data_IF_979789958943
#
_entry.id   IF_979789958943
#
_cell.length_a   1.000
_cell.length_b   1.000
_cell.length_c   1.000
_cell.angle_alpha   90.00
_cell.angle_beta   90.00
_cell.angle_gamma   90.00
#
_symmetry.space_group_name_H-M   'P 1'
#
loop_
_entity.id
_entity.type
_entity.pdbx_description
1 polymer ?
#
# COMPACT_ATOMS: atom_id res chain seq x y z
N UNK A 1 18.40 -0.23 -55.52
CA UNK A 1 19.77 -1.20 -55.44
C UNK A 1 19.87 -1.24 -53.87
N UNK A 2 19.97 -2.31 -53.35
CA UNK A 2 20.09 -2.27 -52.34
C UNK A 2 21.52 -2.56 -51.86
N UNK A 3 22.05 -1.76 -50.61
CA UNK A 3 23.40 -1.92 -50.37
C UNK A 3 23.76 -3.19 -49.03
N UNK A 4 25.34 -3.38 -48.88
CA UNK A 4 25.38 -4.03 -47.77
C UNK A 4 25.75 -3.90 -46.24
N UNK A 5 25.05 -4.11 -45.52
CA UNK A 5 24.96 -3.55 -44.06
C UNK A 5 26.32 -3.51 -43.71
N UNK A 6 26.83 -2.72 -43.23
CA UNK A 6 27.88 -2.12 -42.78
C UNK A 6 28.32 -3.23 -41.44
N UNK A 7 27.62 -3.36 -40.67
CA UNK A 7 27.94 -4.96 -39.86
C UNK A 7 28.28 -6.30 -40.46
N UNK A 8 28.30 -6.36 -41.89
CA UNK A 8 28.50 -7.67 -42.43
C UNK A 8 29.95 -7.19 -42.76
N UNK A 9 30.02 -5.88 -43.01
CA UNK A 9 31.27 -5.70 -44.00
C UNK A 9 32.13 -5.76 -43.21
N UNK A 10 32.22 -6.09 -41.46
CA UNK A 10 33.06 -6.23 -40.72
C UNK A 10 33.40 -7.89 -40.47
N UNK A 11 32.42 -8.58 -40.61
CA UNK A 11 32.56 -9.87 -40.49
C UNK A 11 33.66 -10.82 -41.88
N UNK A 12 34.55 -11.76 -41.35
CA UNK A 12 35.32 -11.62 -42.25
C UNK A 12 34.39 -13.01 -43.36
N UNK A 13 33.31 -13.28 -43.56
CA UNK A 13 32.73 -14.18 -43.98
C UNK A 13 31.98 -13.68 -45.22
N UNK A 14 32.05 -13.39 -46.12
CA UNK A 14 31.09 -12.46 -47.10
C UNK A 14 30.73 -13.38 -48.13
N UNK A 15 29.26 -13.68 -48.53
CA UNK A 15 28.60 -14.20 -50.04
C UNK A 15 29.17 -13.95 -50.93
N UNK A 16 28.94 -14.72 -51.88
CA UNK A 16 30.02 -14.60 -53.33
C UNK A 16 29.02 -13.33 -54.30
N UNK A 17 27.86 -13.19 -54.03
CA UNK A 17 26.95 -12.57 -54.23
C UNK A 17 27.33 -11.08 -53.80
N UNK A 18 27.78 -11.02 -52.74
CA UNK A 18 28.04 -9.66 -51.72
C UNK A 18 29.16 -9.18 -52.41
N UNK A 19 30.39 -10.34 -52.23
CA UNK A 19 31.70 -10.15 -53.00
C UNK A 19 31.71 -9.04 -54.95
N UNK A 20 30.45 -9.84 -55.57
CA UNK A 20 30.31 -8.85 -56.70
C UNK A 20 29.54 -8.18 -56.73
N UNK A 21 29.03 -7.74 -55.52
CA UNK A 21 27.92 -6.37 -55.11
C UNK A 21 29.57 -5.01 -54.87
N UNK A 22 30.43 -5.56 -53.95
CA UNK A 22 31.37 -4.84 -53.68
C UNK A 22 31.96 -4.24 -54.35
N UNK A 23 32.36 -5.25 -55.97
CA UNK A 23 32.95 -4.70 -56.63
C UNK A 23 32.33 -3.81 -57.94
N UNK A 24 31.18 -3.68 -57.85
CA UNK A 24 30.05 -3.33 -58.57
C UNK A 24 29.63 -1.75 -58.26
N UNK A 25 29.31 -1.48 -56.74
CA UNK A 25 29.00 -0.42 -56.06
C UNK A 25 30.12 -0.03 -55.37
N UNK A 26 30.37 1.46 -55.89
CA UNK A 26 31.27 2.48 -55.50
C UNK A 26 30.96 3.09 -53.83
N UNK A 27 30.07 3.26 -54.05
CA UNK A 27 29.98 3.19 -51.93
C UNK A 27 29.91 1.99 -50.67
N UNK A 28 29.63 0.94 -51.41
CA UNK A 28 29.83 -0.13 -50.70
C UNK A 28 31.47 -0.36 -50.59
N UNK A 29 32.21 -0.02 -51.75
CA UNK A 29 33.85 -0.17 -51.73
C UNK A 29 34.39 0.89 -50.97
N UNK A 30 33.70 2.44 -50.64
CA UNK A 30 34.46 2.97 -49.91
C UNK A 30 34.07 2.84 -48.57
N UNK A 31 33.11 2.41 -48.33
CA UNK A 31 33.04 1.76 -46.67
C UNK A 31 33.93 0.71 -46.45
N UNK A 32 33.61 0.15 -47.47
CA UNK A 32 34.95 -1.26 -46.39
C UNK A 32 35.86 -0.90 -46.92
N UNK A 33 37.09 0.01 -47.57
CA UNK A 33 37.93 0.59 -47.00
C UNK A 33 38.15 1.60 -45.97
N UNK A 34 37.39 2.04 -45.27
CA UNK A 34 36.78 2.77 -44.20
C UNK A 34 37.49 2.04 -42.76
N UNK A 35 36.22 1.08 -43.11
CA UNK A 35 36.23 0.02 -42.36
C UNK A 35 37.57 -0.51 -42.00
N UNK A 36 37.87 -1.18 -42.76
CA UNK A 36 39.23 -1.71 -42.78
C UNK A 36 40.36 -1.34 -42.51
N UNK A 37 40.65 0.45 -42.87
CA UNK A 37 41.81 0.94 -41.84
C UNK A 37 41.35 1.14 -40.85
N UNK A 38 40.44 1.18 -40.40
CA UNK A 38 39.59 1.21 -39.00
C UNK A 38 40.17 0.05 -38.31
N UNK A 39 39.48 -1.29 -38.46
CA UNK A 39 40.27 -2.19 -38.46
C UNK A 39 42.21 -2.67 -38.37
N UNK A 40 42.41 -2.14 -38.66
CA UNK A 40 44.13 -1.71 -39.29
C UNK A 40 44.76 -0.92 -37.58
N UNK A 41 43.93 -0.09 -37.45
CA UNK A 41 44.48 0.92 -36.45
C UNK A 41 43.92 0.59 -35.11
N UNK A 42 43.28 -0.54 -34.94
CA UNK A 42 42.55 -0.62 -33.56
C UNK A 42 43.59 -2.10 -33.15
N UNK A 43 44.14 -2.72 -34.34
CA UNK A 43 44.62 -4.12 -33.97
C UNK A 43 46.52 -3.06 -33.53
N UNK A 44 46.90 -1.54 -34.38
CA UNK A 44 48.23 -1.74 -34.17
C UNK A 44 48.19 -0.54 -32.63
N UNK A 45 46.89 -0.28 -31.95
CA UNK A 45 46.87 0.25 -30.70
C UNK A 45 47.03 -0.48 -29.55
N UNK A 46 48.57 -0.53 -28.89
CA UNK A 46 49.30 -0.73 -28.10
C UNK A 46 48.08 -1.05 -26.74
N UNK A 47 48.00 -2.54 -26.27
CA UNK A 47 47.08 -2.74 -25.35
C UNK A 47 48.05 -2.30 -24.06
N UNK A 48 47.60 -1.11 -23.67
CA UNK A 48 48.12 -0.56 -22.56
C UNK A 48 47.82 -1.40 -21.08
N UNK A 49 48.99 -1.56 -20.61
CA UNK A 49 48.61 -2.74 -19.39
C UNK A 49 48.51 -1.76 -18.62
N UNK A 50 47.85 -1.73 -17.79
CA UNK A 50 47.75 -0.98 -16.42
C UNK A 50 48.75 -1.37 -15.56
N UNK A 51 48.94 -0.09 -14.84
CA UNK A 51 49.81 -0.84 -13.61
C UNK A 51 49.92 -1.68 -12.85
N UNK A 52 50.74 -2.65 -11.72
CA UNK A 52 50.38 -3.60 -10.95
C UNK A 52 49.46 -3.14 -9.94
N UNK A 53 49.95 -1.87 -9.36
CA UNK A 53 49.13 -1.11 -8.02
C UNK A 53 47.48 -1.23 -8.55
N UNK A 54 46.88 -1.15 -10.06
CA UNK A 54 45.34 -1.19 -10.34
C UNK A 54 45.33 -2.10 -10.18
N UNK A 55 45.55 -3.51 -10.18
CA UNK A 55 45.13 -4.88 -10.15
C UNK A 55 44.99 -5.62 -8.69
N UNK A 56 45.76 -4.92 -8.04
CA UNK A 56 45.99 -4.95 -6.33
C UNK A 56 44.77 -4.70 -5.81
N UNK A 57 44.33 -2.80 -6.41
CA UNK A 57 43.19 -2.57 -5.99
C UNK A 57 41.89 -3.06 -6.36
N UNK A 58 41.74 -3.69 -7.99
CA UNK A 58 40.26 -4.87 -7.61
C UNK A 58 40.73 -5.88 -6.85
N UNK A 59 41.72 -6.46 -6.98
CA UNK A 59 41.52 -7.84 -5.83
C UNK A 59 41.05 -7.58 -4.54
N UNK A 60 41.72 -6.35 -3.86
CA UNK A 60 41.19 -5.77 -2.43
C UNK A 60 39.62 -5.38 -2.68
N UNK A 61 39.30 -4.68 -3.54
CA UNK A 61 38.02 -4.73 -3.82
C UNK A 61 37.04 -5.72 -3.85
N UNK A 62 37.24 -6.91 -4.50
CA UNK A 62 36.82 -8.31 -4.39
C UNK A 62 36.88 -8.89 -3.80
N UNK A 63 37.73 -8.57 -2.33
CA UNK A 63 37.76 -10.06 -1.24
C UNK A 63 36.57 -9.15 -0.60
N UNK A 64 36.56 -7.84 -0.17
CA UNK A 64 36.06 -7.25 0.63
C UNK A 64 34.06 -7.42 0.75
N UNK A 65 33.80 -7.88 -0.33
CA UNK A 65 32.44 -8.42 -1.07
C UNK A 65 32.18 -9.43 -0.16
N UNK A 66 32.53 -10.49 0.09
CA UNK A 66 32.23 -11.85 0.83
C UNK A 66 31.93 -11.57 2.38
N UNK A 67 32.50 -10.54 3.29
CA UNK A 67 32.37 -10.71 4.63
C UNK A 67 31.49 -9.63 4.94
N UNK A 68 30.67 -9.12 3.68
CA UNK A 68 29.39 -8.11 4.36
C UNK A 68 28.47 -8.64 4.20
N UNK A 69 28.43 -10.23 3.65
CA UNK A 69 26.66 -11.20 3.62
C UNK A 69 26.73 -11.23 4.81
N UNK A 70 27.40 -11.72 5.75
CA UNK A 70 26.81 -12.06 7.62
C UNK A 70 25.93 -10.75 7.60
N UNK A 71 26.06 -9.24 7.97
CA UNK A 71 25.77 -8.16 8.56
C UNK A 71 24.71 -8.15 7.38
N UNK A 72 23.97 -8.37 6.17
CA UNK A 72 22.86 -8.23 5.36
C UNK A 72 22.03 -8.37 5.93
N UNK A 73 21.65 -10.11 6.28
CA UNK A 73 20.98 -11.01 6.31
C UNK A 73 20.09 -10.30 7.88
N UNK A 74 20.82 -10.03 9.24
CA UNK A 74 20.55 -9.33 10.39
C UNK A 74 19.78 -8.43 9.91
N UNK A 75 20.38 -7.19 9.22
CA UNK A 75 19.99 -5.98 8.89
C UNK A 75 18.38 -6.23 8.09
N UNK A 76 18.63 -6.90 7.08
CA UNK A 76 17.18 -7.28 6.25
C UNK A 76 16.25 -8.14 7.32
N UNK A 77 16.53 -8.79 8.45
CA UNK A 77 15.35 -9.59 9.56
C UNK A 77 15.03 -8.18 10.12
N UNK A 78 15.69 -7.20 10.67
CA UNK A 78 15.75 -5.93 11.65
C UNK A 78 14.51 -5.31 10.17
N UNK A 79 15.17 -5.05 9.75
CA UNK A 79 14.27 -4.22 8.38
C UNK A 79 12.56 -4.89 8.39
N UNK A 80 12.84 -6.31 8.10
CA UNK A 80 11.24 -7.07 8.53
C UNK A 80 10.59 -6.50 9.72
N UNK A 81 11.06 -6.84 10.82
CA UNK A 81 10.54 -6.87 12.11
C UNK A 81 9.93 -5.03 11.96
N UNK A 82 10.79 -4.53 11.77
CA UNK A 82 10.35 -2.77 11.78
C UNK A 82 9.14 -2.67 11.09
N UNK A 83 9.09 -3.46 9.68
CA UNK A 83 7.83 -2.69 8.83
C UNK A 83 6.44 -3.68 9.55
N UNK A 84 6.69 -5.08 9.82
CA UNK A 84 5.58 -5.49 10.16
C UNK A 84 4.96 -4.58 12.00
N UNK A 85 5.63 -4.11 12.55
CA UNK A 85 5.53 -4.24 13.84
C UNK A 85 4.48 -2.55 13.42
N UNK A 86 5.19 -1.49 12.44
CA UNK A 86 4.49 -0.52 12.15
C UNK A 86 2.70 -0.29 11.88
N UNK A 87 2.64 -1.63 10.77
CA UNK A 87 2.19 -2.00 10.01
C UNK A 87 0.51 -2.63 11.59
N UNK A 88 1.31 -3.05 12.27
CA UNK A 88 0.72 -3.56 14.02
C UNK A 88 0.03 -2.68 14.13
N UNK A 89 0.67 -1.53 14.95
CA UNK A 89 0.90 -0.49 15.58
C UNK A 89 -0.41 0.88 14.82
N UNK A 90 -0.55 0.60 13.88
CA UNK A 90 -1.24 1.89 13.08
C UNK A 90 -2.42 1.07 12.73
N UNK A 91 -2.96 -0.62 12.86
CA UNK A 91 -3.80 -1.45 12.44
C UNK A 91 -4.67 -1.24 14.13
N UNK A 92 -4.01 -1.42 15.40
CA UNK A 92 -4.34 -1.14 16.56
C UNK A 92 -4.78 0.12 16.71
N UNK A 93 -3.79 1.19 16.23
CA UNK A 93 -4.39 2.84 16.61
C UNK A 93 -5.79 2.87 15.50
N UNK A 94 -5.91 2.57 14.46
CA UNK A 94 -7.17 2.78 13.59
C UNK A 94 -8.26 2.05 14.31
N UNK A 95 -8.00 0.65 14.35
CA UNK A 95 -9.43 -0.20 15.33
C UNK A 95 -9.58 0.49 16.46
N UNK A 96 -9.20 1.55 17.32
CA UNK A 96 -9.17 2.11 18.70
C UNK A 96 -9.85 3.62 17.95
N UNK A 97 -9.17 4.32 17.29
CA UNK A 97 -9.92 5.69 16.51
C UNK A 97 -11.37 5.32 16.33
N UNK A 98 -11.68 4.11 15.30
CA UNK A 98 -12.96 4.01 14.71
C UNK A 98 -14.23 3.50 15.83
N UNK A 99 -13.31 2.37 16.87
CA UNK A 99 -14.72 2.31 17.82
C UNK A 99 -14.84 3.71 18.59
N UNK A 100 -14.01 4.37 18.84
CA UNK A 100 -14.44 5.63 19.85
C UNK A 100 -15.41 6.47 18.88
N UNK A 101 -15.04 6.71 17.68
CA UNK A 101 -16.31 7.51 16.84
C UNK A 101 -17.26 7.08 16.61
N UNK A 102 -17.47 5.60 16.54
CA UNK A 102 -18.54 4.67 16.68
C UNK A 102 -19.65 4.96 18.12
N UNK A 103 -18.76 5.50 19.51
CA UNK A 103 -19.18 5.43 20.84
C UNK A 103 -19.83 6.66 20.66
N UNK A 104 -19.22 7.70 20.04
CA UNK A 104 -19.60 8.99 20.18
C UNK A 104 -20.61 9.31 19.06
N UNK A 105 -20.80 8.75 18.56
CA UNK A 105 -22.09 8.76 17.47
C UNK A 105 -23.47 7.94 17.84
N UNK A 106 -23.06 7.49 19.14
CA UNK A 106 -23.97 6.25 19.75
C UNK A 106 -24.62 7.19 21.09
N UNK A 107 -23.63 8.21 21.75
CA UNK A 107 -23.57 8.74 22.95
C UNK A 107 -24.75 10.10 22.19
N UNK A 108 -24.37 10.83 20.96
CA UNK A 108 -25.23 12.02 20.25
C UNK A 108 -26.52 11.33 20.28
N UNK A 109 -26.82 9.94 19.45
CA UNK A 109 -27.91 9.96 18.68
C UNK A 109 -29.12 9.43 20.48
N UNK A 110 -28.20 9.12 21.65
CA UNK A 110 -28.42 8.81 22.96
C UNK A 110 -28.84 10.35 23.48
N UNK A 111 -28.22 11.35 23.57
CA UNK A 111 -28.75 12.51 23.93
C UNK A 111 -29.53 13.27 22.51
N UNK A 112 -29.55 13.11 21.68
CA UNK A 112 -30.74 13.67 20.33
C UNK A 112 -32.76 12.56 21.18
N UNK A 113 -32.14 11.67 21.85
CA UNK A 113 -33.50 10.73 21.39
C UNK A 113 -33.76 11.02 23.47
N UNK A 114 -33.21 11.20 24.01
CA UNK A 114 -33.15 12.02 25.42
C UNK A 114 -33.99 13.07 25.21
N UNK A 115 -33.79 14.05 24.12
CA UNK A 115 -34.24 15.22 24.35
C UNK A 115 -35.38 15.11 23.75
N UNK A 116 -35.51 14.12 22.91
CA UNK A 116 -36.80 14.46 22.01
C UNK A 116 -38.05 14.02 23.30
N UNK A 117 -37.68 12.75 23.99
CA UNK A 117 -38.65 12.29 25.27
C UNK A 117 -38.83 13.59 25.82
N UNK A 118 -37.68 14.41 26.29
CA UNK A 118 -37.98 15.29 27.75
C UNK A 118 -38.72 16.44 26.99
N UNK A 119 -39.09 16.28 25.95
CA UNK A 119 -40.05 17.34 24.93
C UNK A 119 -41.63 16.82 25.08
N UNK A 120 -41.26 15.39 25.29
CA UNK A 120 -42.90 14.79 25.41
C UNK A 120 -43.99 14.61 26.50
N UNK A 121 -44.22 15.79 26.73
CA UNK A 121 -44.78 16.13 28.21
C UNK A 121 -45.66 14.79 29.18
N UNK A 122 -46.58 13.78 28.29
CA UNK A 122 -47.22 13.33 28.79
C UNK A 122 -46.89 11.45 28.36
N UNK A 123 -46.24 10.96 29.35
CA UNK A 123 -46.28 9.61 29.56
C UNK A 123 -46.80 8.80 29.99
N UNK A 124 -47.96 7.99 29.14
CA UNK A 124 -48.65 7.06 28.99
C UNK A 124 -48.52 5.78 30.37
N UNK A 125 -49.01 5.28 31.08
CA UNK A 125 -49.35 4.01 31.25
C UNK A 125 -48.31 2.72 31.00
N UNK A 126 -48.78 2.84 29.46
CA UNK A 126 -48.42 2.01 28.13
C UNK A 126 -46.46 2.15 28.39
N UNK A 127 -46.30 3.17 28.16
CA UNK A 127 -45.31 3.55 28.45
C UNK A 127 -44.15 3.39 29.64
N UNK A 128 -44.68 2.83 30.56
CA UNK A 128 -43.86 2.23 31.67
C UNK A 128 -43.49 0.85 31.93
N UNK A 129 -43.78 0.05 30.64
CA UNK A 129 -42.68 -0.91 30.39
C UNK A 129 -41.74 -1.16 30.22
N UNK A 130 -41.68 -0.21 29.06
CA UNK A 130 -40.70 -0.18 28.27
C UNK A 130 -39.36 1.27 29.15
N UNK A 131 -40.28 1.63 29.97
CA UNK A 131 -39.46 2.51 30.87
C UNK A 131 -38.49 1.53 31.89
N UNK A 132 -39.22 0.53 32.31
CA UNK A 132 -38.20 -0.71 33.15
C UNK A 132 -37.19 -1.38 32.22
N UNK A 133 -37.55 -1.54 31.02
CA UNK A 133 -36.20 -1.97 30.24
C UNK A 133 -35.38 -1.23 29.51
N UNK A 134 -35.68 0.21 30.08
CA UNK A 134 -34.37 1.39 30.09
C UNK A 134 -33.71 1.37 30.95
N UNK A 135 -34.78 1.11 32.56
CA UNK A 135 -33.77 1.46 33.59
C UNK A 135 -32.86 0.06 33.79
N UNK A 136 -33.21 -1.19 32.99
CA UNK A 136 -32.85 -2.33 33.24
C UNK A 136 -30.77 -2.01 32.66
N UNK A 137 -31.38 -1.42 30.96
CA UNK A 137 -30.27 -0.63 30.32
C UNK A 137 -29.29 0.10 31.06
N UNK A 138 -30.18 0.97 31.41
CA UNK A 138 -28.69 1.92 31.96
C UNK A 138 -28.21 1.71 33.45
N UNK A 139 -28.72 0.82 34.32
CA UNK A 139 -28.02 -0.10 35.15
C UNK A 139 -26.84 -1.10 34.62
N UNK A 140 -27.26 -1.76 33.52
CA UNK A 140 -26.08 -2.41 32.84
C UNK A 140 -25.35 -1.95 32.18
N UNK A 141 -25.36 -0.75 31.72
CA UNK A 141 -24.04 0.26 31.57
C UNK A 141 -23.49 1.01 32.53
N UNK A 142 -24.22 1.57 33.59
CA UNK A 142 -23.37 1.60 34.80
C UNK A 142 -22.46 0.92 35.21
N UNK A 143 -22.86 -0.60 35.36
CA UNK A 143 -21.88 -1.63 35.88
C UNK A 143 -20.79 -2.16 35.09
N UNK A 144 -21.35 -1.88 33.50
CA UNK A 144 -19.98 -2.07 32.48
C UNK A 144 -18.61 -1.86 32.48
N UNK A 145 -17.74 -2.45 32.08
CA UNK A 145 -16.79 -2.28 32.69
C UNK A 145 -15.70 -2.40 30.56
N UNK A 146 -16.34 -3.17 30.37
CA UNK A 146 -15.36 -3.08 28.36
C UNK A 146 -16.25 -2.00 27.75
N UNK A 147 -15.58 -1.78 26.62
CA UNK A 147 -16.15 -0.80 25.72
C UNK A 147 -16.57 -1.58 24.48
N UNK A 148 -16.36 -2.96 24.30
CA UNK A 148 -17.96 -3.29 23.34
C UNK A 148 -18.64 -3.60 24.11
N UNK A 149 -19.21 -4.10 25.43
CA UNK A 149 -19.99 -4.01 25.79
C UNK A 149 -20.96 -2.72 26.35
N UNK A 150 -20.23 -1.80 26.94
CA UNK A 150 -20.68 -0.38 26.46
C UNK A 150 -21.71 0.02 25.45
N UNK A 151 -20.95 -0.23 23.97
CA UNK A 151 -21.45 -0.41 22.95
C UNK A 151 -22.66 -1.17 22.56
N UNK A 152 -22.64 -2.41 23.10
CA UNK A 152 -23.74 -2.85 22.61
C UNK A 152 -25.15 -2.72 23.41
N UNK A 153 -24.85 -1.82 24.87
CA UNK A 153 -25.68 -1.43 25.86
C UNK A 153 -26.32 -0.18 25.52
N UNK A 154 -25.50 1.00 24.97
CA UNK A 154 -25.80 1.45 24.72
C UNK A 154 -26.66 1.94 22.91
N UNK A 155 -26.41 0.70 22.30
CA UNK A 155 -27.38 0.45 21.27
C UNK A 155 -28.40 -0.06 21.93
N UNK A 156 -28.85 -1.23 22.49
CA UNK A 156 -29.90 -1.70 23.00
C UNK A 156 -30.72 -0.45 23.57
N UNK A 157 -30.12 0.68 24.47
CA UNK A 157 -30.61 2.12 24.54
C UNK A 157 -31.18 2.76 23.54
N UNK A 158 -30.52 2.99 22.64
CA UNK A 158 -30.96 4.01 21.40
C UNK A 158 -32.47 2.74 20.96
N UNK A 159 -32.92 1.67 20.69
CA UNK A 159 -33.98 0.47 20.25
C UNK A 159 -34.54 1.16 21.20
N UNK A 160 -34.55 0.72 22.70
CA UNK A 160 -35.96 1.59 23.52
C UNK A 160 -36.38 2.69 23.76
N UNK A 161 -34.99 3.83 23.40
CA UNK A 161 -35.77 5.19 23.33
C UNK A 161 -36.57 5.44 21.79
N UNK A 162 -36.04 4.52 20.76
CA UNK A 162 -36.93 4.76 19.27
C UNK A 162 -38.17 3.87 19.35
N UNK A 163 -38.69 2.85 20.04
CA UNK A 163 -39.35 1.95 20.59
C UNK A 163 -40.29 3.28 21.08
N UNK A 164 -39.71 3.71 21.96
CA UNK A 164 -41.27 4.46 23.24
C UNK A 164 -41.26 6.03 21.67
N UNK A 165 -40.59 6.77 21.60
CA UNK A 165 -41.23 7.90 20.50
C UNK A 165 -42.04 6.97 19.45
N UNK A 166 -41.69 5.88 18.60
CA UNK A 166 -42.59 5.31 17.80
C UNK A 166 -44.19 5.43 18.39
N UNK A 167 -44.36 4.25 19.17
CA UNK A 167 -45.40 4.28 20.44
C UNK A 167 -46.24 5.71 20.63
N UNK A 168 -45.49 6.58 21.27
CA UNK A 168 -45.80 7.94 21.57
C UNK A 168 -46.49 8.49 20.22
N UNK A 169 -45.92 8.48 19.16
CA UNK A 169 -46.40 8.98 18.04
C UNK A 169 -47.31 8.53 17.10
N UNK A 170 -47.65 7.36 17.29
CA UNK A 170 -49.18 6.57 17.16
C UNK A 170 -50.05 6.81 17.97
N UNK A 171 -49.85 6.54 19.53
CA UNK A 171 -50.72 7.25 20.48
C UNK A 171 -51.54 8.58 19.46
N UNK A 172 -50.68 9.40 19.37
CA UNK A 172 -50.94 10.86 19.11
C UNK A 172 -51.69 10.95 17.90
N UNK A 173 -51.32 10.29 17.01
CA UNK A 173 -52.01 10.00 15.99
C UNK A 173 -53.70 9.21 16.36
N UNK A 174 -53.77 8.42 16.54
CA UNK A 174 -55.15 7.80 17.61
C UNK A 174 -55.74 9.08 18.10
N UNK A 175 -55.43 9.98 18.67
CA UNK A 175 -56.37 10.49 19.37
C UNK A 175 -56.75 12.39 18.55
N UNK A 176 -56.44 12.42 16.92
CA UNK A 176 -56.89 13.41 16.04
C UNK A 176 -57.92 12.53 15.33
N UNK A 177 -57.82 11.21 15.44
CA UNK A 177 -59.39 10.44 14.49
C UNK A 177 -60.52 10.32 15.44
#
# INVERSE_FOLDING_TARGET
MSHIDSNKLLRRNLSNDEEKHLERCGVCQEDYQILRALGQSNESAALFQPPEHVWEKIDKSRSKQSEQKGNRTVLRAFSIAASITVVVLVGLTWKTSVLEDDMKLLISKNRDLEIQISLMENISYRHAEYLEELKLVERNLALAKGDAQKKELLDQRVLALQSLIYLQEREKNEIFL
#
